data_IF_938801716992
#
_entry.id   IF_938801716992
#
_cell.length_a   1.000
_cell.length_b   1.000
_cell.length_c   1.000
_cell.angle_alpha   90.00
_cell.angle_beta   90.00
_cell.angle_gamma   90.00
#
_symmetry.space_group_name_H-M   'P 1'
#
loop_
_entity.id
_entity.type
_entity.pdbx_description
1 polymer ?
#
# COMPACT_ATOMS: atom_id res chain seq x y z
N UNK A 1 16.76 2.76 -20.28
CA UNK A 1 16.82 2.00 -19.19
C UNK A 1 18.07 3.27 -17.96
N UNK A 2 17.66 3.88 -17.18
CA UNK A 2 18.04 4.62 -16.07
C UNK A 2 18.92 3.41 -15.04
N UNK A 3 19.68 3.54 -15.11
CA UNK A 3 20.49 3.14 -14.55
C UNK A 3 20.94 3.57 -13.21
N UNK A 4 21.37 3.01 -11.39
CA UNK A 4 21.69 3.76 -10.97
C UNK A 4 23.11 4.61 -10.92
N UNK A 5 23.59 5.07 -12.32
CA UNK A 5 25.20 5.25 -12.43
C UNK A 5 24.59 6.65 -13.27
N UNK A 6 23.45 6.60 -13.69
CA UNK A 6 22.88 7.69 -14.79
C UNK A 6 21.99 9.21 -13.91
N UNK A 7 21.81 8.81 -13.02
CA UNK A 7 21.14 10.00 -12.16
C UNK A 7 21.11 10.25 -10.56
N UNK A 8 21.96 10.94 -10.45
CA UNK A 8 22.16 11.14 -8.32
C UNK A 8 20.93 11.25 -8.15
N UNK A 9 19.31 11.27 -8.78
CA UNK A 9 18.15 11.56 -8.58
C UNK A 9 17.58 9.93 -7.86
N UNK A 10 17.98 8.75 -8.56
CA UNK A 10 17.92 7.19 -8.57
C UNK A 10 18.71 6.86 -7.13
N UNK A 11 19.48 7.28 -6.96
CA UNK A 11 20.59 7.22 -5.57
C UNK A 11 19.55 7.75 -4.31
N UNK A 12 19.39 8.73 -4.68
CA UNK A 12 18.42 9.53 -2.99
C UNK A 12 16.76 8.79 -3.22
N UNK A 13 16.54 8.17 -4.46
CA UNK A 13 15.54 7.51 -4.48
C UNK A 13 15.47 5.86 -3.69
N UNK A 14 16.57 5.76 -4.16
CA UNK A 14 17.20 4.09 -3.36
C UNK A 14 17.27 3.83 -1.94
N UNK A 15 17.83 5.02 -1.60
CA UNK A 15 17.99 5.28 -0.03
C UNK A 15 16.90 5.69 0.48
N UNK A 16 16.19 6.20 0.11
CA UNK A 16 14.61 6.82 0.70
C UNK A 16 13.57 5.53 0.42
N UNK A 17 13.29 4.37 -0.46
CA UNK A 17 12.91 3.09 -0.82
C UNK A 17 13.88 2.23 0.03
N UNK A 18 14.93 2.00 0.72
CA UNK A 18 15.49 1.28 1.77
C UNK A 18 15.08 1.68 3.15
N UNK A 19 15.16 3.02 3.54
CA UNK A 19 14.55 3.51 4.52
C UNK A 19 12.94 3.03 4.67
N UNK A 20 12.59 3.48 3.85
CA UNK A 20 11.00 2.99 3.48
C UNK A 20 10.51 1.49 4.20
N UNK A 21 11.92 0.67 3.33
CA UNK A 21 11.38 -1.02 3.71
C UNK A 21 11.72 -0.79 5.44
N UNK A 22 12.86 -0.60 5.62
CA UNK A 22 13.79 -0.98 6.82
C UNK A 22 12.29 -0.37 8.10
N UNK A 23 11.35 1.24 7.68
CA UNK A 23 10.54 0.99 8.51
C UNK A 23 9.41 0.64 8.43
N UNK A 24 8.95 0.32 7.31
CA UNK A 24 8.02 -0.93 7.36
C UNK A 24 7.86 -2.16 8.18
N UNK A 25 8.94 -2.78 8.14
CA UNK A 25 9.62 -3.94 8.89
C UNK A 25 9.72 -3.71 10.16
N UNK A 26 10.14 -2.27 10.34
CA UNK A 26 9.69 -2.35 11.72
C UNK A 26 8.58 -1.87 12.51
N UNK A 27 7.65 -1.19 11.84
CA UNK A 27 6.72 -1.19 12.22
C UNK A 27 5.62 -2.62 12.36
N UNK A 28 6.11 -3.36 11.32
CA UNK A 28 5.59 -5.06 11.68
C UNK A 28 6.18 -5.73 12.59
N UNK A 29 7.17 -5.61 13.02
CA UNK A 29 7.62 -6.31 14.59
C UNK A 29 6.95 -5.44 15.56
N UNK A 30 6.91 -4.25 15.98
CA UNK A 30 6.02 -3.59 16.69
C UNK A 30 4.79 -4.32 16.68
N UNK A 31 4.14 -4.09 15.30
CA UNK A 31 2.14 -4.78 15.34
C UNK A 31 2.24 -5.72 15.71
N UNK A 32 3.19 -6.72 15.85
CA UNK A 32 3.57 -8.17 16.29
C UNK A 32 3.58 -8.61 17.83
N UNK A 33 4.61 -7.38 18.52
CA UNK A 33 4.98 -7.25 19.92
C UNK A 33 3.91 -6.88 20.42
N UNK A 34 3.18 -5.73 20.26
CA UNK A 34 1.69 -5.33 20.57
C UNK A 34 0.57 -6.15 20.41
N UNK A 35 0.62 -7.14 19.49
CA UNK A 35 -0.67 -8.13 19.64
C UNK A 35 -0.33 -9.29 20.53
N UNK A 36 0.99 -9.58 21.03
CA UNK A 36 1.29 -10.67 22.00
C UNK A 36 1.31 -9.79 23.23
N UNK A 37 1.47 -8.78 23.64
CA UNK A 37 0.96 -7.54 24.72
C UNK A 37 -0.50 -7.64 24.99
N UNK A 38 -1.04 -7.53 23.98
CA UNK A 38 -3.13 -7.44 23.87
C UNK A 38 -3.42 -8.88 24.14
N UNK A 39 -3.09 -9.62 23.55
CA UNK A 39 -3.55 -11.33 24.07
C UNK A 39 -3.09 -11.74 25.14
N UNK A 40 -1.94 -11.54 26.03
CA UNK A 40 -1.60 -11.98 27.12
C UNK A 40 -2.46 -11.15 28.31
N UNK A 41 -2.89 -9.36 27.46
CA UNK A 41 -4.01 -8.70 28.78
C UNK A 41 -5.05 -9.19 28.50
N UNK A 42 -6.00 -10.58 28.10
CA UNK A 42 -7.29 -10.81 27.80
C UNK A 42 -8.24 -10.23 26.27
N UNK A 43 -6.93 -9.42 25.50
CA UNK A 43 -7.90 -8.52 24.45
C UNK A 43 -7.39 -9.24 23.46
N UNK A 44 -8.01 -10.60 23.09
CA UNK A 44 -8.09 -10.91 21.71
C UNK A 44 -8.12 -10.49 20.45
N UNK A 45 -9.25 -9.76 20.11
CA UNK A 45 -9.64 -9.15 19.18
C UNK A 45 -9.06 -7.73 19.20
N UNK A 46 -8.26 -7.04 19.78
CA UNK A 46 -7.09 -6.12 19.39
C UNK A 46 -6.20 -7.03 19.02
N UNK A 47 -5.38 -7.86 19.70
CA UNK A 47 -4.48 -9.03 19.29
C UNK A 47 -4.45 -9.03 17.91
N UNK A 48 -5.48 -9.64 17.60
CA UNK A 48 -6.10 -9.96 16.25
C UNK A 48 -5.97 -9.61 15.10
N UNK A 49 -6.45 -7.86 14.97
CA UNK A 49 -6.21 -7.24 14.57
C UNK A 49 -5.14 -6.81 14.26
N UNK A 50 -3.56 -6.13 15.20
CA UNK A 50 -2.86 -5.98 15.55
C UNK A 50 -1.71 -7.01 14.82
N UNK A 51 -2.10 -8.28 14.57
CA UNK A 51 -1.43 -8.88 13.92
C UNK A 51 -1.48 -9.40 12.17
N UNK A 52 -2.85 -9.09 12.07
CA UNK A 52 -3.38 -8.35 10.53
C UNK A 52 -2.02 -7.03 10.02
N UNK A 53 -2.70 -5.93 11.28
CA UNK A 53 -1.74 -5.24 10.35
C UNK A 53 0.09 -5.57 10.45
N UNK A 54 0.67 -6.81 11.23
CA UNK A 54 1.49 -6.75 11.12
C UNK A 54 2.04 -7.60 9.72
N UNK A 55 0.48 -8.58 9.32
CA UNK A 55 0.76 -9.25 8.20
C UNK A 55 1.04 -8.50 6.95
N UNK A 56 -0.17 -7.46 7.18
CA UNK A 56 0.55 -6.12 6.12
C UNK A 56 1.24 -5.64 5.90
N UNK A 57 2.07 -5.40 6.72
CA UNK A 57 3.30 -4.78 6.61
C UNK A 57 4.72 -5.47 6.22
N UNK A 58 4.46 -6.76 6.64
CA UNK A 58 5.29 -7.82 6.27
C UNK A 58 5.39 -7.63 4.38
N UNK A 59 4.28 -7.84 4.54
CA UNK A 59 3.73 -8.58 2.83
C UNK A 59 4.42 -7.06 2.12
N UNK A 60 3.96 -5.90 2.49
CA UNK A 60 4.23 -4.89 2.00
C UNK A 60 5.57 -4.08 2.06
N UNK A 61 6.77 -5.07 2.84
CA UNK A 61 8.20 -4.61 2.98
C UNK A 61 8.83 -5.56 1.89
N UNK A 62 7.74 -7.04 1.78
CA UNK A 62 8.56 -7.45 0.75
C UNK A 62 8.38 -7.51 -0.35
N UNK A 63 7.19 -6.84 -0.85
CA UNK A 63 6.85 -5.74 -1.78
C UNK A 63 7.68 -4.49 -2.64
N UNK A 64 8.04 -3.98 -1.77
CA UNK A 64 9.40 -3.33 -0.99
C UNK A 64 10.74 -3.48 -1.39
N UNK A 65 11.34 -4.83 -1.05
CA UNK A 65 12.24 -5.59 -0.94
C UNK A 65 12.15 -5.93 -2.57
N UNK A 66 11.39 -6.47 -3.29
CA UNK A 66 11.48 -6.98 -4.46
C UNK A 66 11.53 -5.83 -5.79
N UNK A 67 10.59 -4.85 -5.68
CA UNK A 67 11.53 -3.02 -5.92
C UNK A 67 12.59 -2.65 -5.88
N UNK A 68 13.38 -3.38 -5.16
CA UNK A 68 14.53 -3.06 -4.57
C UNK A 68 15.50 -3.82 -4.95
N UNK A 69 15.62 -4.97 -5.37
CA UNK A 69 16.25 -6.31 -6.11
C UNK A 69 16.11 -5.90 -7.64
N UNK A 70 14.92 -5.46 -8.32
CA UNK A 70 14.88 -5.04 -9.27
C UNK A 70 15.73 -4.53 -9.87
N UNK A 71 15.87 -3.34 -9.34
CA UNK A 71 17.14 -1.73 -9.73
C UNK A 71 19.01 -2.73 -9.61
N UNK A 72 19.08 -3.85 -9.22
CA UNK A 72 20.41 -4.47 -9.59
C UNK A 72 19.83 -5.98 -10.30
N UNK A 73 19.27 -6.02 -10.73
CA UNK A 73 19.02 -7.34 -11.79
C UNK A 73 19.14 -6.79 -13.11
N UNK A 74 20.38 -6.65 -13.35
CA UNK A 74 20.67 -5.86 -14.89
C UNK A 74 20.50 -6.67 -16.28
N UNK A 75 20.02 -8.11 -16.37
CA UNK A 75 20.13 -8.64 -17.85
C UNK A 75 19.37 -9.23 -17.69
N UNK A 76 17.98 -9.52 -17.30
CA UNK A 76 16.57 -10.45 -18.07
C UNK A 76 15.26 -9.72 -17.73
N UNK A 77 14.95 -9.10 -18.98
CA UNK A 77 13.82 -8.43 -19.34
C UNK A 77 12.43 -9.38 -18.65
N UNK A 78 12.56 -10.45 -18.77
CA UNK A 78 11.08 -11.46 -18.40
C UNK A 78 11.50 -11.46 -16.66
N UNK A 79 12.71 -11.79 -16.24
CA UNK A 79 12.76 -11.85 -14.82
C UNK A 79 12.42 -10.43 -14.22
N UNK A 80 13.08 -9.44 -14.68
CA UNK A 80 12.31 -8.30 -14.05
C UNK A 80 10.78 -8.02 -14.23
N UNK A 81 10.69 -8.13 -15.42
CA UNK A 81 8.79 -8.31 -15.39
C UNK A 81 8.20 -9.25 -14.18
N UNK A 82 8.67 -10.11 -14.09
CA UNK A 82 8.42 -10.83 -12.67
C UNK A 82 8.77 -10.66 -11.79
N UNK A 83 9.28 -10.22 -11.07
CA UNK A 83 9.68 -9.40 -9.98
C UNK A 83 8.84 -8.27 -9.62
N UNK A 84 8.43 -6.98 -10.26
CA UNK A 84 7.88 -6.39 -10.10
C UNK A 84 6.74 -6.81 -10.23
N UNK A 85 6.06 -7.33 -11.17
CA UNK A 85 4.36 -7.82 -10.51
C UNK A 85 4.47 -8.47 -9.72
N UNK A 86 5.05 -9.32 -9.07
CA UNK A 86 5.27 -10.09 -7.69
C UNK A 86 4.97 -9.33 -6.76
N UNK A 87 5.96 -7.86 -6.81
CA UNK A 87 5.87 -7.16 -5.63
C UNK A 87 4.49 -6.44 -6.16
N UNK A 88 3.90 -6.25 -7.28
CA UNK A 88 2.56 -5.70 -7.08
C UNK A 88 1.43 -6.39 -6.54
N UNK A 89 1.80 -7.50 -6.48
CA UNK A 89 0.58 -8.58 -6.41
C UNK A 89 0.43 -8.54 -4.89
N UNK A 90 2.00 -8.63 -4.60
CA UNK A 90 1.80 -8.93 -3.28
C UNK A 90 1.87 -7.44 -2.29
N UNK A 91 1.57 -6.34 -2.64
CA UNK A 91 0.92 -5.17 -2.23
C UNK A 91 -0.82 -5.63 -2.41
N UNK A 92 -1.41 -5.89 -3.00
CA UNK A 92 -3.02 -6.11 -3.68
C UNK A 92 -3.48 -6.98 -2.67
N UNK A 93 -2.97 -8.18 -2.32
CA UNK A 93 -2.77 -9.03 -1.72
C UNK A 93 -2.71 -8.69 -0.29
N UNK A 94 -2.01 -7.80 0.33
CA UNK A 94 -1.89 -7.65 1.97
C UNK A 94 -3.50 -6.35 1.83
N UNK A 95 -3.72 -5.57 0.67
CA UNK A 95 -5.02 -4.89 0.89
C UNK A 95 -6.19 -5.63 0.91
N UNK A 96 -5.63 -6.71 0.09
CA UNK A 96 -7.02 -7.64 -0.02
C UNK A 96 -7.71 -8.00 1.38
N UNK A 97 -6.48 -8.79 2.11
CA UNK A 97 -6.33 -9.19 3.68
C UNK A 97 -7.08 -8.15 4.68
N UNK A 98 -6.72 -6.87 4.53
CA UNK A 98 -7.29 -6.21 5.20
C UNK A 98 -8.25 -5.35 5.15
N UNK A 99 -8.70 -5.35 3.78
CA UNK A 99 -10.22 -5.15 3.59
C UNK A 99 -11.05 -6.14 3.79
N UNK A 100 -10.70 -7.46 3.25
CA UNK A 100 -11.46 -8.01 3.78
C UNK A 100 -12.10 -8.33 5.57
N UNK A 101 -10.70 -8.11 6.12
CA UNK A 101 -11.40 -8.21 7.30
C UNK A 101 -12.38 -7.27 7.93
N UNK A 102 -11.72 -5.78 7.30
CA UNK A 102 -12.48 -5.00 7.71
C UNK A 102 -14.36 -5.24 7.53
N UNK A 103 -14.61 -5.85 5.73
CA UNK A 103 -15.61 -5.97 5.68
C UNK A 103 -16.08 -6.70 6.87
N UNK A 104 -15.80 -8.21 6.85
CA UNK A 104 -16.23 -9.11 7.86
C UNK A 104 -16.72 -8.41 8.59
N UNK A 105 -15.82 -7.23 9.43
CA UNK A 105 -16.59 -6.97 10.40
C UNK A 105 -17.62 -5.80 10.71
N UNK A 106 -17.63 -5.40 9.55
CA UNK A 106 -18.90 -4.72 8.95
C UNK A 106 -19.99 -5.47 8.62
N UNK A 107 -19.85 -6.54 8.54
CA UNK A 107 -21.12 -7.27 7.70
C UNK A 107 -21.85 -8.17 10.07
N UNK A 108 -20.24 -8.32 10.24
CA UNK A 108 -21.24 -8.75 11.78
C UNK A 108 -21.96 -7.83 12.52
N UNK A 109 -21.65 -6.45 11.94
CA UNK A 109 -22.10 -5.06 12.64
C UNK A 109 -23.36 -4.99 12.09
N UNK A 110 -23.59 -4.70 10.90
CA UNK A 110 -24.38 -4.53 9.51
C UNK A 110 -25.42 -5.74 8.77
N UNK A 111 -25.87 -6.79 9.71
CA UNK A 111 -26.67 -7.33 8.76
C UNK A 111 -27.06 -7.41 7.33
N UNK A 112 -27.77 -6.01 7.00
CA UNK A 112 -28.41 -5.52 5.66
C UNK A 112 -27.59 -4.70 4.70
N UNK A 113 -26.17 -4.92 4.94
CA UNK A 113 -25.73 -4.55 3.60
C UNK A 113 -24.56 -4.85 3.64
N UNK A 114 -24.52 -5.73 2.32
CA UNK A 114 -23.06 -6.49 1.85
C UNK A 114 -22.04 -5.31 1.17
N UNK A 115 -21.35 -5.61 1.78
CA UNK A 115 -20.52 -4.26 0.62
C UNK A 115 -19.47 -4.95 -0.28
N UNK A 116 -18.55 -5.14 -1.12
CA UNK A 116 -17.92 -5.31 -2.20
C UNK A 116 -16.61 -5.17 -2.34
N UNK A 117 -16.04 -4.23 -1.40
CA UNK A 117 -15.13 -3.72 -1.43
C UNK A 117 -13.38 -4.91 -1.49
N UNK A 118 -13.75 -5.80 -0.70
CA UNK A 118 -12.70 -6.66 -1.21
C UNK A 118 -12.57 -7.69 -2.24
N UNK A 119 -13.99 -7.88 -3.32
CA UNK A 119 -13.92 -8.09 -4.44
C UNK A 119 -13.57 -7.49 -5.52
N UNK A 120 -13.98 -5.77 -5.40
CA UNK A 120 -12.90 -4.88 -5.95
C UNK A 120 -11.32 -4.89 -6.09
N UNK A 121 -10.97 -5.50 -4.53
CA UNK A 121 -9.69 -5.63 -5.01
C UNK A 121 -9.11 -6.74 -5.13
N UNK A 122 -10.27 -7.58 -5.23
CA UNK A 122 -9.22 -8.93 -5.75
C UNK A 122 -9.93 -9.14 -7.47
N UNK A 123 -10.87 -8.37 -7.91
CA UNK A 123 -10.72 -8.04 -9.51
C UNK A 123 -9.47 -7.43 -9.56
N UNK A 124 -8.66 -6.46 -9.06
CA UNK A 124 -7.19 -6.20 -9.08
C UNK A 124 -6.42 -6.93 -9.06
N UNK A 125 -6.22 -7.76 -8.51
CA UNK A 125 -5.32 -8.64 -8.46
C UNK A 125 -5.47 -9.71 -9.74
N UNK A 126 -6.48 -10.41 -10.15
CA UNK A 126 -7.07 -10.99 -11.57
C UNK A 126 -6.13 -9.82 -12.44
N UNK A 127 -6.33 -8.82 -12.22
CA UNK A 127 -5.61 -7.86 -13.94
C UNK A 127 -4.50 -7.60 -13.44
N UNK A 128 -3.51 -7.64 -12.83
CA UNK A 128 -2.53 -7.71 -12.58
C UNK A 128 -1.88 -8.79 -12.83
N UNK A 129 -2.44 -10.03 -12.24
CA UNK A 129 -1.44 -11.27 -12.58
C UNK A 129 -2.05 -11.75 -14.10
N UNK A 130 -3.12 -11.36 -15.10
CA UNK A 130 -3.48 -12.12 -16.15
C UNK A 130 -3.10 -11.28 -17.42
N UNK A 131 -2.90 -10.09 -17.23
CA UNK A 131 -2.79 -8.91 -17.98
C UNK A 131 -0.94 -8.60 -17.99
N UNK A 132 -0.60 -8.79 -19.10
CA UNK A 132 0.87 -8.39 -19.42
C UNK A 132 1.35 -7.01 -18.88
N UNK A 133 2.93 -7.01 -18.41
CA UNK A 133 3.19 -5.98 -17.21
C UNK A 133 3.48 -4.55 -18.59
N UNK A 134 4.15 -4.95 -19.51
CA UNK A 134 4.16 -3.86 -20.15
C UNK A 134 2.85 -2.92 -20.12
N UNK A 135 1.63 -3.62 -20.91
CA UNK A 135 0.13 -3.20 -21.13
C UNK A 135 -0.16 -2.25 -19.59
N UNK A 136 0.09 -2.98 -18.91
CA UNK A 136 -0.09 -2.01 -17.53
C UNK A 136 0.87 -1.09 -17.17
N UNK A 137 1.90 -0.64 -17.79
CA UNK A 137 2.71 0.58 -17.48
C UNK A 137 2.67 1.48 -18.90
N UNK A 138 2.19 0.83 -19.77
CA UNK A 138 1.72 1.79 -21.06
C UNK A 138 0.07 2.63 -20.98
N UNK A 139 0.19 3.70 -21.59
CA UNK A 139 -0.65 4.54 -21.42
C UNK A 139 -1.96 4.17 -22.57
N UNK A 140 -3.12 2.91 -21.64
CA UNK A 140 -3.94 2.18 -22.17
C UNK A 140 -5.37 2.30 -20.88
N UNK A 141 -6.83 1.49 -21.49
CA UNK A 141 -8.04 1.50 -20.97
C UNK A 141 -7.34 0.32 -19.97
N UNK A 142 -6.68 -0.20 -19.84
CA UNK A 142 -6.66 -1.45 -19.10
C UNK A 142 -5.90 -0.89 -17.84
N UNK A 143 -4.87 0.31 -18.12
CA UNK A 143 -4.20 0.90 -16.77
C UNK A 143 -5.22 2.07 -16.05
N UNK A 144 -6.66 2.67 -16.68
CA UNK A 144 -7.40 3.19 -16.54
C UNK A 144 -7.94 2.55 -15.10
N UNK A 145 -8.50 1.02 -16.23
CA UNK A 145 -9.04 0.27 -15.27
C UNK A 145 -8.64 0.06 -14.13
N UNK A 146 -7.97 -0.61 -14.11
CA UNK A 146 -7.02 -1.19 -13.73
C UNK A 146 -7.13 0.01 -11.83
N UNK A 147 -6.44 1.44 -12.00
CA UNK A 147 -6.05 2.45 -11.17
C UNK A 147 -7.92 3.04 -10.84
N UNK A 148 -9.11 2.80 -11.28
CA UNK A 148 -10.11 3.00 -10.97
C UNK A 148 -10.81 1.47 -9.94
N UNK A 149 -10.49 0.30 -10.48
CA UNK A 149 -10.66 -0.72 -9.39
C UNK A 149 -9.51 -0.55 -8.09
N UNK A 150 -8.23 -0.12 -8.01
CA UNK A 150 -7.64 -0.19 -6.89
C UNK A 150 -7.75 0.58 -6.07
N UNK A 151 -8.22 2.22 -6.67
CA UNK A 151 -8.44 3.26 -6.04
C UNK A 151 -10.00 3.12 -5.43
N UNK A 152 -10.80 2.50 -6.05
CA UNK A 152 -11.87 2.18 -5.34
C UNK A 152 -11.93 1.38 -4.24
N UNK A 153 -11.38 -0.09 -4.29
CA UNK A 153 -10.61 -0.98 -2.89
C UNK A 153 -10.29 0.07 -2.09
N UNK A 154 -9.06 0.70 -1.86
CA UNK A 154 -8.28 1.97 -1.11
C UNK A 154 -9.60 2.56 -0.53
N UNK A 155 -10.72 3.13 -1.27
CA UNK A 155 -11.64 4.38 -0.75
C UNK A 155 -12.45 3.63 0.55
N UNK A 156 -12.11 2.52 0.75
CA UNK A 156 -12.98 1.78 1.43
C UNK A 156 -12.56 1.94 3.10
N UNK A 157 -11.28 2.39 3.15
CA UNK A 157 -10.48 3.26 4.15
C UNK A 157 -10.34 4.39 4.83
N UNK A 158 -10.89 5.06 4.03
CA UNK A 158 -11.18 6.50 4.43
C UNK A 158 -12.78 6.91 4.50
N UNK A 159 -13.88 5.80 3.53
CA UNK A 159 -15.12 5.75 4.17
C UNK A 159 -15.24 5.02 5.44
N UNK A 160 -14.40 4.24 5.55
CA UNK A 160 -15.23 3.56 7.23
C UNK A 160 -14.71 4.09 8.19
N UNK A 161 -13.48 4.56 8.16
CA UNK A 161 -12.77 5.29 9.25
C UNK A 161 -13.14 7.09 9.37
N UNK A 162 -13.72 7.54 8.35
CA UNK A 162 -14.45 8.91 8.15
C UNK A 162 -15.63 8.73 8.88
N UNK A 163 -16.44 7.68 8.72
CA UNK A 163 -17.48 7.00 9.49
C UNK A 163 -17.54 6.90 10.91
N UNK A 164 -16.88 6.42 10.93
CA UNK A 164 -16.20 6.07 12.73
C UNK A 164 -15.93 6.86 13.32
N UNK A 165 -15.13 8.25 12.39
CA UNK A 165 -14.63 9.10 13.37
C UNK A 165 -16.04 10.22 13.58
N UNK A 166 -16.80 10.41 12.44
CA UNK A 166 -17.93 11.03 12.79
C UNK A 166 -19.39 10.79 14.03
N UNK A 167 -18.90 9.57 14.36
CA UNK A 167 -19.88 8.74 15.06
C UNK A 167 -18.90 8.85 16.63
N UNK A 168 -17.32 8.77 16.49
CA UNK A 168 -17.14 9.15 17.89
C UNK A 168 -16.29 10.04 18.55
N UNK A 169 -15.81 10.11 19.39
CA UNK A 169 -15.20 11.41 20.08
C UNK A 169 -14.24 11.01 20.90
N UNK A 170 -13.07 12.12 21.33
CA UNK A 170 -12.10 11.86 22.06
C UNK A 170 -10.65 11.12 20.98
N UNK A 171 -10.25 10.00 21.58
CA UNK A 171 -8.81 8.83 21.58
C UNK A 171 -9.18 8.44 20.39
N UNK A 172 -11.19 7.74 20.07
CA UNK A 172 -11.54 6.93 18.95
C UNK A 172 -11.40 7.75 17.52
N UNK A 173 -11.94 8.98 17.92
CA UNK A 173 -12.32 9.60 16.24
C UNK A 173 -11.01 10.40 15.54
N UNK A 174 -9.65 10.76 17.28
CA UNK A 174 -8.29 11.10 16.75
C UNK A 174 -7.97 9.25 15.63
N UNK A 175 -7.53 8.56 16.20
CA UNK A 175 -7.16 7.40 16.10
C UNK A 175 -7.68 6.86 14.10
N UNK A 176 -9.20 7.03 14.31
CA UNK A 176 -10.03 6.66 12.94
C UNK A 176 -9.27 7.90 11.76
N UNK A 177 -9.54 8.72 12.21
CA UNK A 177 -8.94 10.14 11.30
C UNK A 177 -7.33 9.87 10.74
N UNK A 178 -6.48 9.24 11.95
CA UNK A 178 -4.98 8.87 11.31
C UNK A 178 -4.89 7.73 10.68
N UNK A 179 -5.76 6.56 10.42
CA UNK A 179 -5.95 5.67 9.88
C UNK A 179 -6.53 5.65 8.33
N UNK A 180 -7.44 6.69 8.46
CA UNK A 180 -7.86 7.41 7.23
C UNK A 180 -6.99 7.74 6.41
N UNK A 181 -6.09 9.10 7.02
CA UNK A 181 -5.13 9.81 6.33
C UNK A 181 -3.79 9.37 5.64
N UNK A 182 -3.61 8.08 6.86
CA UNK A 182 -2.60 7.27 6.74
C UNK A 182 -2.76 6.77 5.52
N UNK A 183 -3.75 5.50 5.30
CA UNK A 183 -4.64 4.79 4.38
C UNK A 183 -4.65 6.13 2.89
N UNK A 184 -4.95 6.75 3.00
CA UNK A 184 -4.82 7.74 1.66
C UNK A 184 -3.27 8.11 1.51
N UNK A 185 -2.46 7.84 2.68
CA UNK A 185 -1.33 8.53 1.68
C UNK A 185 -0.52 7.21 1.19
N UNK A 186 -0.78 6.21 1.88
CA UNK A 186 -0.20 4.83 1.38
C UNK A 186 -0.37 4.70 -0.07
N UNK A 187 -2.00 4.74 -0.48
CA UNK A 187 -2.43 4.76 -1.31
C UNK A 187 -2.10 5.44 -2.82
N UNK A 188 -1.54 6.94 -2.05
CA UNK A 188 -1.07 7.67 -3.45
C UNK A 188 0.50 7.60 -3.49
N UNK A 189 1.23 7.11 -2.48
CA UNK A 189 2.56 6.80 -2.12
C UNK A 189 2.84 5.45 -3.61
N UNK A 190 2.13 4.40 -3.58
CA UNK A 190 1.71 3.24 -4.13
C UNK A 190 1.59 3.56 -5.86
N UNK A 191 0.28 4.26 -5.51
CA UNK A 191 -0.64 4.76 -6.80
C UNK A 191 0.45 5.70 -8.24
N UNK A 192 1.25 6.93 -7.56
CA UNK A 192 2.05 7.49 -8.39
C UNK A 192 3.40 6.77 -7.69
N UNK A 193 3.98 6.14 -7.95
CA UNK A 193 5.01 5.18 -7.53
C UNK A 193 5.67 5.71 -9.11
N UNK A 194 7.10 6.39 -9.61
CA UNK A 194 7.67 6.64 -10.87
C UNK A 194 7.21 5.02 -11.92
N UNK A 195 7.51 4.01 -11.17
CA UNK A 195 7.82 2.96 -11.97
C UNK A 195 6.11 2.80 -12.64
N UNK A 196 5.22 2.94 -11.63
CA UNK A 196 3.60 2.86 -12.37
C UNK A 196 3.68 3.70 -13.59
N UNK A 197 4.14 5.04 -13.44
CA UNK A 197 3.66 6.30 -14.40
C UNK A 197 4.82 6.28 -15.51
N UNK A 198 5.87 5.34 -16.02
CA UNK A 198 6.91 5.33 -17.17
C UNK A 198 5.91 5.51 -18.61
N UNK A 199 5.29 4.91 -18.65
CA UNK A 199 4.76 5.46 -20.06
C UNK A 199 4.07 6.90 -19.66
N UNK A 200 4.22 7.72 -18.91
CA UNK A 200 3.84 8.88 -19.50
C UNK A 200 4.82 9.45 -19.45
N UNK A 201 6.17 9.52 -19.17
CA UNK A 201 7.25 10.00 -19.03
C UNK A 201 6.96 10.70 -20.41
N UNK A 202 6.83 10.32 -21.99
CA UNK A 202 7.03 11.38 -22.61
C UNK A 202 5.85 12.48 -23.31
N UNK A 203 4.78 13.02 -21.83
CA UNK A 203 4.53 13.58 -22.40
C UNK A 203 4.93 14.91 -21.81
N UNK A 204 4.67 15.88 -22.47
CA UNK A 204 5.19 17.38 -22.61
C UNK A 204 4.54 17.89 -21.08
N UNK A 205 5.68 18.32 -19.96
CA UNK A 205 5.18 18.68 -19.02
C UNK A 205 5.36 17.73 -17.46
N UNK A 206 4.88 16.32 -18.19
CA UNK A 206 4.30 15.63 -16.99
C UNK A 206 5.60 14.50 -16.54
N UNK A 207 6.80 14.71 -17.29
CA UNK A 207 8.19 14.34 -17.51
C UNK A 207 8.66 14.68 -16.26
N UNK A 208 8.80 16.51 -15.85
CA UNK A 208 8.80 17.19 -14.26
C UNK A 208 8.21 16.47 -12.87
N UNK A 209 6.75 16.26 -13.17
CA UNK A 209 5.87 15.70 -12.35
C UNK A 209 6.36 14.33 -11.94
N UNK A 210 6.62 13.78 -12.71
CA UNK A 210 6.95 12.31 -12.08
C UNK A 210 8.47 12.03 -12.06
N UNK A 211 9.29 13.10 -12.25
CA UNK A 211 10.61 13.27 -11.34
C UNK A 211 10.57 13.53 -10.13
N UNK A 212 9.21 14.16 -9.62
CA UNK A 212 9.18 14.81 -8.45
C UNK A 212 8.43 13.49 -7.35
N UNK A 213 8.17 12.56 -8.41
CA UNK A 213 7.63 11.04 -7.42
C UNK A 213 8.45 10.13 -7.31
N UNK A 214 9.98 10.54 -7.80
CA UNK A 214 11.05 9.31 -7.16
C UNK A 214 11.19 10.15 -5.83
N UNK A 215 10.65 11.30 -4.87
CA UNK A 215 10.83 11.52 -3.57
C UNK A 215 9.65 11.63 -3.01
N UNK A 216 8.62 12.37 -3.75
CA UNK A 216 6.95 12.08 -2.68
C UNK A 216 6.08 10.69 -2.73
N UNK A 217 6.30 9.92 -3.49
CA UNK A 217 6.18 8.51 -2.99
C UNK A 217 6.44 7.68 -2.23
N UNK A 218 7.59 8.08 -1.73
CA UNK A 218 8.63 7.54 -0.96
C UNK A 218 8.48 7.80 0.41
N UNK A 219 8.20 9.25 0.57
CA UNK A 219 7.83 10.36 1.84
C UNK A 219 6.15 9.85 1.92
N UNK A 220 4.91 9.52 1.22
CA UNK A 220 3.99 9.79 1.64
C UNK A 220 3.84 8.10 1.86
N UNK A 221 4.31 7.48 1.67
CA UNK A 221 4.32 5.98 2.36
C UNK A 221 4.66 5.41 3.43
N UNK A 222 5.83 6.63 3.72
CA UNK A 222 6.29 6.90 5.04
C UNK A 222 5.23 7.17 6.00
N UNK A 223 4.73 8.83 5.78
CA UNK A 223 3.85 9.32 6.12
C UNK A 223 2.53 8.36 6.75
N UNK A 224 1.94 7.78 5.31
CA UNK A 224 1.25 6.84 5.77
C UNK A 224 1.31 5.64 6.99
N UNK A 225 2.50 5.06 6.85
CA UNK A 225 2.58 3.92 7.77
C UNK A 225 2.49 4.46 8.87
N UNK A 226 3.21 5.96 9.27
CA UNK A 226 3.26 6.23 10.69
C UNK A 226 2.14 7.04 11.26
N UNK A 227 1.11 7.36 10.05
CA UNK A 227 -0.15 7.56 10.88
C UNK A 227 -0.82 6.40 11.59
N UNK A 228 -1.08 5.44 10.71
CA UNK A 228 -1.54 4.15 10.50
C UNK A 228 -0.46 3.04 11.96
N UNK A 229 0.41 3.63 12.52
CA UNK A 229 0.84 3.20 13.58
C UNK A 229 0.62 3.98 14.64
N UNK A 230 1.07 5.02 14.79
CA UNK A 230 0.77 5.97 15.56
C UNK A 230 -1.02 6.22 16.33
N UNK A 231 -1.37 5.62 15.32
CA UNK A 231 -2.94 5.11 15.85
C UNK A 231 -3.41 3.93 16.51
N UNK A 232 -2.35 2.78 16.98
CA UNK A 232 -3.14 1.67 17.97
C UNK A 232 -1.56 1.75 18.85
N UNK A 233 -0.74 2.37 18.91
CA UNK A 233 0.57 2.66 19.72
C UNK A 233 -0.04 2.71 21.14
N UNK A 234 -0.68 4.33 21.08
CA UNK A 234 -1.28 5.00 22.54
C UNK A 234 -3.09 4.46 22.54
N UNK A 235 -3.45 2.77 22.61
CA UNK A 235 -4.26 1.97 23.15
C UNK A 235 -3.85 1.25 24.07
#
# INVERSE_FOLDING_TARGET
MDSLNSDPRMWANFILWICNTVLVLFIAMLSFKLAEFKEDKGDESEAKNLRIWGYFFVILALSQIGNLIWRFAVSDALLIEILLRTAHTLFYVALFIRVLNIEKSLIELNWYKRYYFSAIVLISIIINIVTPTWVITEINPLQVILFAFVTLGFSVFPIIYFYVASKSSGTVRTNALKVSAGAVFLALGYLFNPQTLAGYRDIPGLSFYIDWLYITAPISIIIGALLIYDSYRKI
#
